data_IF_134366736589
#
_entry.id   IF_134366736589
#
_cell.length_a   1.000
_cell.length_b   1.000
_cell.length_c   1.000
_cell.angle_alpha   90.00
_cell.angle_beta   90.00
_cell.angle_gamma   90.00
#
_symmetry.space_group_name_H-M   'P 1'
#
loop_
_entity.id
_entity.type
_entity.pdbx_description
1 polymer ?
#
# COMPACT_ATOMS: atom_id res chain seq x y z
N UNK A 1 -2.49 -18.24 -23.20
CA UNK A 1 -2.14 -17.62 -24.43
C UNK A 1 -1.00 -16.86 -24.34
N UNK A 2 -0.70 -17.05 -25.55
CA UNK A 2 0.64 -16.11 -26.56
C UNK A 2 0.36 -14.79 -26.07
N UNK A 3 1.36 -13.78 -25.82
CA UNK A 3 1.42 -12.52 -26.01
C UNK A 3 0.75 -11.55 -27.42
N UNK A 4 1.28 -12.08 -28.71
CA UNK A 4 0.92 -11.48 -29.67
C UNK A 4 -0.25 -12.08 -29.80
N UNK A 5 -0.96 -12.95 -29.58
CA UNK A 5 -2.81 -13.61 -29.69
C UNK A 5 -3.55 -12.31 -28.68
N UNK A 6 -2.49 -12.31 -27.55
CA UNK A 6 -3.52 -11.24 -26.85
C UNK A 6 -3.67 -9.92 -27.21
N UNK A 7 -2.36 -9.58 -27.96
CA UNK A 7 -2.64 -7.81 -28.22
C UNK A 7 -3.64 -8.29 -29.87
N UNK A 8 -3.50 -9.00 -30.87
CA UNK A 8 -4.50 -9.36 -31.21
C UNK A 8 -5.43 -8.79 -30.95
N UNK A 9 -6.23 -9.74 -30.09
CA UNK A 9 -7.56 -9.50 -30.00
C UNK A 9 -7.90 -8.18 -29.14
N UNK A 10 -6.87 -7.72 -28.52
CA UNK A 10 -7.00 -6.20 -27.63
C UNK A 10 -7.11 -5.37 -28.58
N UNK A 11 -6.72 -5.14 -29.82
CA UNK A 11 -6.78 -4.44 -30.75
C UNK A 11 -7.85 -4.40 -31.59
N UNK A 12 -8.57 -5.62 -31.58
CA UNK A 12 -9.83 -5.70 -32.26
C UNK A 12 -11.06 -5.43 -31.25
N UNK A 13 -10.34 -4.92 -29.86
CA UNK A 13 -11.81 -4.47 -28.63
C UNK A 13 -12.22 -5.53 -28.29
N UNK A 14 -11.73 -6.88 -28.37
CA UNK A 14 -12.30 -7.95 -27.60
C UNK A 14 -11.81 -7.98 -25.97
N UNK A 15 -12.30 -8.63 -25.47
CA UNK A 15 -12.25 -8.83 -23.68
C UNK A 15 -11.89 -10.44 -24.21
N UNK A 16 -10.53 -10.38 -22.43
CA UNK A 16 -9.82 -11.83 -22.57
C UNK A 16 -10.54 -12.04 -21.42
N UNK A 17 -10.46 -13.21 -21.20
CA UNK A 17 -11.10 -13.94 -20.12
C UNK A 17 -9.46 -13.81 -18.81
N UNK A 18 -10.21 -14.31 -17.65
CA UNK A 18 -9.40 -14.11 -16.95
C UNK A 18 -7.84 -14.69 -16.71
N UNK A 19 -7.84 -16.00 -17.55
CA UNK A 19 -6.93 -17.02 -17.53
C UNK A 19 -6.49 -16.77 -18.50
N UNK A 20 -6.62 -16.21 -19.78
CA UNK A 20 -5.74 -15.52 -20.86
C UNK A 20 -5.26 -14.01 -20.74
N UNK A 21 -5.42 -13.46 -19.81
CA UNK A 21 -4.87 -12.31 -18.96
C UNK A 21 -3.60 -12.79 -18.21
N UNK A 22 -3.85 -14.22 -17.70
CA UNK A 22 -2.83 -14.50 -16.25
C UNK A 22 -1.65 -14.86 -17.70
N UNK A 23 -1.85 -16.02 -18.60
CA UNK A 23 -0.91 -16.54 -19.44
C UNK A 23 -0.73 -15.61 -20.27
N UNK A 24 -0.67 -14.39 -20.52
CA UNK A 24 0.13 -13.14 -21.04
C UNK A 24 0.90 -12.52 -19.96
N UNK A 25 0.21 -12.27 -19.17
CA UNK A 25 1.28 -11.54 -17.72
C UNK A 25 2.42 -12.58 -17.47
N UNK A 26 2.21 -14.09 -17.80
CA UNK A 26 3.14 -14.78 -17.30
C UNK A 26 4.27 -14.57 -18.70
N UNK A 27 3.58 -14.66 -19.88
CA UNK A 27 5.01 -14.67 -21.16
C UNK A 27 5.64 -13.24 -20.48
N UNK A 28 4.76 -12.19 -20.35
CA UNK A 28 5.60 -10.89 -19.81
C UNK A 28 6.66 -10.78 -18.81
N UNK A 29 6.00 -11.33 -18.05
CA UNK A 29 7.29 -11.39 -16.92
C UNK A 29 8.05 -12.75 -16.51
N UNK A 30 8.21 -13.64 -17.63
CA UNK A 30 9.44 -14.55 -18.26
C UNK A 30 10.08 -13.72 -18.92
N UNK A 31 9.52 -12.45 -19.85
CA UNK A 31 10.84 -11.50 -20.77
C UNK A 31 10.43 -12.05 -21.83
N UNK A 32 9.63 -12.56 -22.47
CA UNK A 32 9.13 -13.09 -23.85
C UNK A 32 8.40 -12.22 -24.43
N UNK A 33 9.13 -12.31 -26.04
CA UNK A 33 8.41 -11.28 -26.97
C UNK A 33 8.32 -9.65 -25.89
N UNK A 34 9.14 -8.96 -25.57
CA UNK A 34 8.92 -7.81 -25.06
C UNK A 34 8.65 -6.32 -26.04
N UNK A 35 8.63 -6.26 -27.00
CA UNK A 35 7.82 -5.75 -27.88
C UNK A 35 6.38 -5.79 -27.80
N UNK A 36 5.75 -7.07 -28.63
CA UNK A 36 4.35 -7.72 -27.79
C UNK A 36 4.05 -7.48 -26.68
N UNK A 37 4.67 -7.12 -25.30
CA UNK A 37 4.42 -6.76 -24.07
C UNK A 37 4.27 -5.31 -23.79
N UNK A 38 4.94 -4.54 -24.74
CA UNK A 38 4.82 -3.16 -24.45
C UNK A 38 3.96 -2.81 -24.80
N UNK A 39 3.40 -3.09 -26.07
CA UNK A 39 2.17 -2.94 -27.33
C UNK A 39 0.64 -3.68 -26.11
N UNK A 40 0.47 -4.99 -25.32
CA UNK A 40 -0.10 -5.38 -25.06
C UNK A 40 -0.79 -4.02 -23.92
N UNK A 41 0.62 -4.05 -22.61
CA UNK A 41 0.43 -2.83 -21.72
C UNK A 41 -0.23 -1.24 -22.24
N UNK A 42 0.30 -0.66 -23.64
CA UNK A 42 0.04 0.39 -24.32
C UNK A 42 -1.84 -0.10 -24.07
N UNK A 43 -2.18 -0.93 -25.05
CA UNK A 43 -3.39 -1.03 -24.86
C UNK A 43 -4.78 -1.47 -23.54
N UNK A 44 -3.97 -2.07 -22.85
CA UNK A 44 -4.42 -2.39 -21.69
C UNK A 44 -4.73 -1.03 -20.99
N UNK A 45 -3.33 0.11 -21.00
CA UNK A 45 -3.85 1.47 -20.43
C UNK A 45 -4.78 2.37 -21.08
N UNK A 46 -4.71 2.41 -22.44
CA UNK A 46 -6.28 2.97 -23.07
C UNK A 46 -7.47 2.51 -22.83
N UNK A 47 -7.70 1.02 -23.14
CA UNK A 47 -8.80 0.56 -22.74
C UNK A 47 -9.25 1.30 -21.12
N UNK A 48 -8.53 1.21 -19.98
CA UNK A 48 -8.64 0.84 -18.84
C UNK A 48 -8.72 -0.25 -18.03
N UNK A 49 -8.08 -0.32 -17.35
CA UNK A 49 -7.92 -1.39 -16.13
C UNK A 49 -9.37 -2.06 -15.46
N UNK A 50 -9.54 -3.09 -16.16
CA UNK A 50 -10.85 -4.17 -15.63
C UNK A 50 -10.69 -4.70 -14.31
N UNK A 51 -11.63 -5.50 -13.70
CA UNK A 51 -11.21 -6.22 -12.64
C UNK A 51 -10.73 -7.52 -13.15
N UNK A 52 -10.72 -8.09 -13.84
CA UNK A 52 -9.87 -9.60 -14.73
C UNK A 52 -8.78 -9.38 -14.76
N UNK A 53 -8.37 -7.86 -15.33
CA UNK A 53 -6.81 -7.48 -16.24
C UNK A 53 -6.33 -7.62 -14.63
N UNK A 54 -6.86 -7.08 -13.64
CA UNK A 54 -5.81 -6.39 -12.38
C UNK A 54 -5.63 -7.50 -11.31
N UNK A 55 -7.19 -8.75 -11.31
CA UNK A 55 -6.77 -10.11 -10.75
C UNK A 55 -5.69 -10.88 -11.07
N UNK A 56 -5.99 -11.29 -12.53
CA UNK A 56 -4.59 -11.69 -13.17
C UNK A 56 -3.78 -11.05 -13.23
N UNK A 57 -3.15 -10.22 -13.09
CA UNK A 57 -1.53 -9.14 -12.88
C UNK A 57 -1.55 -9.86 -11.50
N UNK A 58 -2.19 -9.17 -10.57
CA UNK A 58 -2.15 -9.78 -9.09
C UNK A 58 -1.65 -10.94 -8.86
N UNK A 59 -2.46 -11.93 -9.71
CA UNK A 59 -2.33 -13.66 -9.45
C UNK A 59 -0.92 -14.36 -9.62
N UNK A 60 -0.77 -13.30 -10.86
CA UNK A 60 0.94 -13.97 -11.46
C UNK A 60 1.90 -12.92 -11.04
N UNK A 61 2.16 -11.81 -10.11
CA UNK A 61 2.86 -11.77 -9.76
C UNK A 61 2.79 -12.20 -8.12
N UNK A 62 2.23 -12.59 -7.50
CA UNK A 62 1.78 -13.13 -6.33
C UNK A 62 2.43 -14.98 -6.67
N UNK A 63 2.41 -14.96 -7.31
CA UNK A 63 3.06 -16.24 -7.99
C UNK A 63 4.56 -16.36 -8.29
N UNK A 64 5.24 -14.86 -8.69
CA UNK A 64 6.30 -15.00 -8.79
C UNK A 64 6.98 -14.35 -7.94
N UNK A 65 6.65 -13.99 -6.64
CA UNK A 65 7.07 -13.15 -5.69
C UNK A 65 8.32 -14.31 -4.76
N UNK A 66 8.87 -13.29 -4.08
CA UNK A 66 9.52 -14.20 -3.25
C UNK A 66 8.67 -14.64 -1.72
N UNK A 67 8.14 -15.37 -1.65
CA UNK A 67 7.27 -15.45 -0.81
C UNK A 67 7.61 -15.65 0.32
N UNK A 68 7.58 -14.38 1.93
CA UNK A 68 7.45 -14.76 2.81
C UNK A 68 6.57 -15.43 3.64
N UNK A 69 6.92 -16.83 4.70
CA UNK A 69 5.86 -17.17 6.05
C UNK A 69 5.95 -16.62 6.92
N UNK A 70 4.93 -15.33 7.04
CA UNK A 70 5.31 -14.66 8.31
C UNK A 70 4.27 -15.14 9.36
N UNK A 71 3.13 -15.99 8.93
CA UNK A 71 2.18 -16.23 9.68
C UNK A 71 0.60 -15.51 9.70
N UNK A 72 0.37 -15.75 10.65
CA UNK A 72 -1.05 -14.58 10.07
C UNK A 72 -1.39 -14.05 11.21
N UNK A 73 -2.50 -12.85 10.79
CA UNK A 73 -2.66 -11.51 11.40
C UNK A 73 -1.93 -10.61 11.28
N UNK A 74 -1.43 -10.12 9.90
CA UNK A 74 -0.39 -9.60 9.58
C UNK A 74 -1.36 -8.56 9.03
N UNK A 75 -1.18 -7.15 9.25
CA UNK A 75 -1.08 -5.67 8.63
C UNK A 75 -0.55 -5.18 7.77
N UNK A 76 -0.91 -4.77 6.02
CA UNK A 76 -0.24 -4.04 5.62
C UNK A 76 -1.02 -2.51 5.88
N UNK A 77 -0.24 -1.40 5.87
CA UNK A 77 -1.02 -0.22 5.45
C UNK A 77 -0.33 0.57 4.56
N UNK A 78 -1.19 0.56 3.40
CA UNK A 78 -0.45 1.25 2.06
C UNK A 78 -0.98 1.82 1.31
N UNK A 79 -0.52 2.64 0.67
CA UNK A 79 -1.01 3.41 -0.86
C UNK A 79 -0.97 3.16 -2.39
N UNK A 80 -1.48 3.41 -3.41
CA UNK A 80 -0.99 3.40 -4.51
C UNK A 80 0.07 4.36 -4.72
N UNK A 81 -0.31 5.04 -4.52
CA UNK A 81 1.15 6.30 -4.35
C UNK A 81 0.47 6.78 -5.41
N UNK A 82 0.48 8.14 -5.80
CA UNK A 82 0.60 8.97 -7.22
C UNK A 82 -0.87 9.60 -7.16
N UNK A 83 -1.10 10.61 -5.63
CA UNK A 83 -2.05 11.54 -5.62
C UNK A 83 -1.53 12.85 -5.86
N UNK A 84 -0.56 12.97 -6.34
CA UNK A 84 0.60 14.45 -6.16
C UNK A 84 0.17 14.99 -5.19
N UNK A 85 -0.26 14.88 -3.88
CA UNK A 85 -0.45 15.55 -2.61
C UNK A 85 1.19 15.94 -2.29
N UNK A 86 1.83 15.05 -2.46
CA UNK A 86 3.55 15.36 -2.04
C UNK A 86 3.07 15.36 -0.36
N UNK A 87 2.60 14.68 0.18
CA UNK A 87 2.28 14.71 1.66
C UNK A 87 4.01 13.66 2.44
N UNK A 88 3.92 13.97 3.91
CA UNK A 88 4.68 13.48 4.41
C UNK A 88 4.20 11.82 4.40
N UNK A 89 5.36 10.69 4.40
CA UNK A 89 5.00 9.30 4.07
C UNK A 89 4.03 8.99 5.51
N UNK A 90 2.61 9.07 5.16
CA UNK A 90 1.50 8.76 6.04
C UNK A 90 1.49 7.49 6.93
N UNK A 91 1.13 6.39 5.71
CA UNK A 91 1.23 4.99 5.68
C UNK A 91 2.58 4.32 6.30
N UNK A 92 4.00 4.96 6.28
CA UNK A 92 5.12 4.53 6.37
C UNK A 92 4.85 4.71 8.38
N UNK A 93 4.71 6.36 8.73
CA UNK A 93 4.38 6.31 9.60
C UNK A 93 3.28 5.93 10.85
N UNK A 94 1.92 5.44 10.06
CA UNK A 94 1.22 4.60 10.20
C UNK A 94 1.58 3.36 11.04
N UNK A 95 2.20 2.67 10.17
CA UNK A 95 2.55 1.32 10.12
C UNK A 95 3.55 1.09 11.44
N UNK A 96 4.19 2.37 11.49
CA UNK A 96 5.27 2.38 12.66
C UNK A 96 4.16 2.36 13.57
N UNK A 97 3.06 3.25 13.99
CA UNK A 97 2.25 3.76 15.25
C UNK A 97 1.61 2.35 15.18
N UNK A 98 0.89 1.96 14.36
CA UNK A 98 0.20 0.63 14.48
C UNK A 98 1.15 -0.43 15.11
N UNK A 99 2.19 -1.04 14.83
CA UNK A 99 2.95 -1.83 15.04
C UNK A 99 3.56 -1.47 16.56
N UNK A 100 3.81 -0.45 17.06
CA UNK A 100 3.98 0.20 18.65
C UNK A 100 3.00 -0.31 19.40
N UNK A 101 1.60 -0.06 18.92
CA UNK A 101 0.29 -0.34 19.41
C UNK A 101 -0.05 -2.48 19.18
N UNK A 102 0.74 -2.94 18.75
CA UNK A 102 0.73 -4.35 18.83
C UNK A 102 0.31 -4.86 18.10
N UNK A 103 0.08 -4.21 16.34
CA UNK A 103 -0.10 -5.25 15.27
C UNK A 103 1.02 -5.83 14.60
N UNK A 104 0.54 -6.78 14.43
CA UNK A 104 1.77 -7.49 12.95
C UNK A 104 2.03 -6.88 12.36
N UNK A 105 2.80 -5.76 11.77
CA UNK A 105 2.53 -5.13 10.12
C UNK A 105 3.91 -5.67 9.44
N UNK A 106 3.17 -5.73 8.25
CA UNK A 106 4.08 -6.57 7.08
C UNK A 106 4.41 -5.49 6.04
N UNK A 107 4.94 -4.46 6.09
CA UNK A 107 4.40 -3.16 4.90
C UNK A 107 5.12 -3.35 3.41
N UNK A 108 4.91 -3.65 2.54
CA UNK A 108 5.09 -3.60 1.80
C UNK A 108 5.38 -2.26 0.80
N UNK A 109 7.00 -1.85 0.04
CA UNK A 109 6.73 -0.59 -0.29
C UNK A 109 8.28 -0.45 -1.14
N UNK A 110 8.55 0.51 -1.74
CA UNK A 110 9.35 0.60 -2.82
C UNK A 110 10.26 2.34 -2.77
N UNK A 111 11.27 2.75 -3.60
CA UNK A 111 11.76 3.61 -3.29
C UNK A 111 10.81 4.44 -4.04
N UNK A 112 10.85 5.87 -4.09
CA UNK A 112 10.17 6.74 -4.82
C UNK A 112 10.14 6.45 -6.14
N UNK A 113 8.88 6.81 -6.76
CA UNK A 113 8.94 6.74 -8.42
C UNK A 113 8.47 8.01 -9.09
N UNK A 114 7.59 9.04 -8.20
CA UNK A 114 6.90 9.77 -8.57
C UNK A 114 6.99 11.58 -7.71
N UNK A 115 7.03 10.91 -6.14
CA UNK A 115 7.30 12.11 -5.15
C UNK A 115 8.47 11.86 -5.01
N UNK A 116 9.14 12.53 -3.80
CA UNK A 116 10.51 13.14 -3.01
C UNK A 116 10.62 11.77 -2.43
N UNK A 117 9.92 11.48 -1.99
CA UNK A 117 10.41 10.29 -0.84
C UNK A 117 9.72 9.07 -0.56
N UNK A 118 10.04 7.74 -0.98
CA UNK A 118 9.15 6.71 -1.19
C UNK A 118 9.43 6.24 0.45
N UNK A 119 8.94 4.81 0.64
CA UNK A 119 8.95 4.58 2.35
C UNK A 119 9.88 3.64 2.55
N UNK A 120 11.03 3.20 1.34
CA UNK A 120 12.15 2.44 1.71
C UNK A 120 12.99 3.76 1.85
N UNK A 121 12.91 4.85 1.49
CA UNK A 121 13.99 6.08 1.42
C UNK A 121 13.92 6.51 2.91
N UNK A 122 12.63 6.70 3.27
CA UNK A 122 12.54 6.94 4.29
C UNK A 122 13.23 6.33 5.47
N UNK A 123 12.77 4.96 5.25
CA UNK A 123 12.98 3.59 6.50
C UNK A 123 14.67 4.15 6.73
N UNK A 124 15.79 4.29 5.35
CA UNK A 124 16.92 4.41 4.98
C UNK A 124 17.16 5.92 5.95
N UNK A 125 16.62 6.59 5.48
CA UNK A 125 16.84 8.08 6.27
C UNK A 125 16.09 8.10 7.95
N UNK A 126 16.07 6.98 8.29
CA UNK A 126 15.69 6.82 9.97
C UNK A 126 16.97 5.58 10.21
N UNK A 127 17.88 5.42 9.32
CA UNK A 127 19.20 4.07 9.51
C UNK A 127 18.31 2.92 10.13
N UNK A 128 17.23 2.82 9.40
CA UNK A 128 16.71 0.78 9.19
C UNK A 128 16.89 0.74 7.87
N UNK A 129 17.87 -0.84 8.74
CA UNK A 129 18.38 -1.90 7.60
C UNK A 129 16.80 -2.15 6.66
N UNK A 130 17.33 -2.15 5.19
CA UNK A 130 16.16 -2.65 4.33
C UNK A 130 16.30 -4.93 4.37
N UNK A 131 17.69 -4.93 4.95
CA UNK A 131 17.86 -6.18 4.34
C UNK A 131 18.01 -7.26 5.58
N UNK A 132 17.44 -7.02 6.91
CA UNK A 132 16.81 -8.08 7.91
C UNK A 132 15.94 -8.72 7.51
N UNK A 133 15.70 -9.65 8.24
CA UNK A 133 14.89 -10.97 8.04
C UNK A 133 13.62 -10.41 8.61
N UNK A 134 12.67 -10.74 7.93
CA UNK A 134 11.58 -10.76 7.95
C UNK A 134 10.48 -11.15 8.92
N UNK A 135 10.83 -12.45 9.58
CA UNK A 135 10.37 -13.17 9.99
C UNK A 135 10.73 -12.63 11.67
N UNK A 136 12.12 -12.22 11.72
CA UNK A 136 12.97 -12.40 13.29
C UNK A 136 12.33 -11.19 13.86
N UNK A 137 11.87 -9.81 12.25
CA UNK A 137 11.96 -9.04 12.62
C UNK A 137 10.41 -8.58 13.59
N UNK A 138 9.33 -9.64 12.61
CA UNK A 138 8.42 -9.69 12.69
C UNK A 138 7.69 -10.24 14.34
N UNK A 139 8.67 -10.88 14.73
CA UNK A 139 8.66 -11.68 15.85
C UNK A 139 9.32 -10.51 17.02
N UNK A 140 10.15 -10.47 16.51
CA UNK A 140 10.99 -9.07 18.21
C UNK A 140 10.18 -7.90 17.78
N UNK A 141 10.42 -7.29 16.86
CA UNK A 141 10.03 -5.43 16.54
C UNK A 141 8.35 -5.47 16.73
N UNK A 142 7.98 -6.33 15.60
CA UNK A 142 6.41 -6.47 15.62
C UNK A 142 5.94 -6.08 14.22
N UNK A 143 7.18 -5.57 13.34
CA UNK A 143 6.69 -4.50 11.81
C UNK A 143 8.31 -5.13 11.05
N UNK A 144 8.13 -5.58 9.79
CA UNK A 144 8.88 -5.61 9.18
C UNK A 144 8.70 -4.65 7.41
N UNK A 145 9.96 -4.65 6.49
CA UNK A 145 10.02 -4.09 5.62
C UNK A 145 9.97 -4.69 4.27
N UNK A 146 9.47 -4.82 3.42
CA UNK A 146 9.52 -5.62 2.14
C UNK A 146 9.54 -5.23 1.12
N UNK A 147 10.82 -5.00 1.00
CA UNK A 147 11.23 -4.08 -0.22
C UNK A 147 11.21 -4.50 -1.89
N UNK A 148 10.07 -3.40 -2.93
CA UNK A 148 9.79 -4.42 -4.00
C UNK A 148 10.64 -4.94 -4.75
N UNK A 149 11.79 -4.38 -4.58
CA UNK A 149 12.82 -4.64 -5.54
C UNK A 149 13.61 -6.00 -5.26
N UNK A 150 13.63 -5.94 -4.13
CA UNK A 150 14.06 -7.23 -3.62
C UNK A 150 13.57 -8.81 -3.52
N UNK A 151 11.97 -8.53 -3.64
CA UNK A 151 10.95 -9.52 -3.28
C UNK A 151 10.20 -9.65 -4.91
N UNK A 152 10.09 -8.52 -5.90
CA UNK A 152 9.66 -9.20 -7.15
C UNK A 152 10.88 -9.19 -8.29
N UNK A 153 11.52 -10.48 -7.98
CA UNK A 153 12.62 -10.63 -9.51
C UNK A 153 12.28 -10.58 -10.63
N UNK A 154 10.71 -10.84 -10.69
CA UNK A 154 10.23 -10.63 -12.31
C UNK A 154 9.93 -9.55 -12.71
N UNK A 155 10.35 -8.45 -11.64
CA UNK A 155 9.98 -6.78 -12.67
C UNK A 155 11.70 -6.58 -13.37
N UNK A 156 12.52 -7.64 -12.59
CA UNK A 156 13.89 -7.06 -13.69
C UNK A 156 13.53 -7.47 -15.03
N UNK A 157 12.56 -8.33 -15.48
CA UNK A 157 12.33 -8.32 -16.98
C UNK A 157 10.96 -7.30 -17.85
N UNK A 158 10.27 -7.03 -16.72
CA UNK A 158 9.32 -5.90 -16.87
C UNK A 158 9.48 -4.01 -16.65
N UNK A 159 10.75 -3.96 -16.06
CA UNK A 159 11.30 -3.15 -15.88
C UNK A 159 11.73 -1.92 -17.13
N UNK A 160 12.60 -3.06 -18.10
CA UNK A 160 12.64 -2.11 -19.06
C UNK A 160 12.03 -1.81 -20.31
N UNK A 161 10.69 -2.52 -20.23
CA UNK A 161 9.52 -2.47 -21.17
C UNK A 161 8.84 -1.03 -20.49
N UNK A 162 8.40 -1.27 -19.16
CA UNK A 162 7.75 0.12 -18.90
C UNK A 162 8.67 1.24 -18.69
N UNK A 163 10.08 1.49 -18.52
CA UNK A 163 10.88 2.59 -18.97
C UNK A 163 10.70 3.01 -20.54
N UNK A 164 10.73 2.23 -21.56
CA UNK A 164 10.63 2.49 -22.96
C UNK A 164 9.03 2.95 -22.88
N UNK A 165 8.31 2.71 -22.48
CA UNK A 165 6.88 2.98 -22.86
C UNK A 165 6.56 4.32 -22.10
N UNK A 166 7.23 4.87 -21.03
CA UNK A 166 7.30 6.20 -20.52
C UNK A 166 5.61 6.72 -19.63
N UNK A 167 5.17 5.36 -20.12
CA UNK A 167 3.10 5.94 -19.41
C UNK A 167 3.15 4.77 -18.24
N UNK A 168 2.03 5.64 -17.63
CA UNK A 168 0.87 4.68 -16.32
C UNK A 168 0.51 3.42 -17.37
N UNK A 169 0.45 2.47 -16.22
CA UNK A 169 0.12 1.14 -16.81
C UNK A 169 -0.62 0.41 -15.53
N UNK A 170 -1.10 -0.29 -15.66
CA UNK A 170 -1.77 -1.65 -14.50
C UNK A 170 -0.57 -1.75 -13.89
N UNK A 171 0.60 -1.77 -13.72
CA UNK A 171 1.70 -1.90 -12.98
C UNK A 171 1.98 -0.89 -11.94
N UNK A 172 1.59 0.85 -12.36
CA UNK A 172 1.51 1.43 -11.33
C UNK A 172 0.82 1.32 -10.09
N UNK A 173 -0.45 0.38 -10.24
CA UNK A 173 -1.08 0.05 -9.46
C UNK A 173 -1.62 -1.18 -8.70
N UNK A 174 -0.44 -2.20 -9.26
CA UNK A 174 -0.24 -3.55 -8.38
C UNK A 174 0.59 -3.34 -7.56
N UNK A 175 1.48 -2.44 -6.60
CA UNK A 175 2.06 -2.06 -5.44
C UNK A 175 1.46 -3.17 -4.51
N UNK A 176 0.07 -2.25 -4.30
CA UNK A 176 -0.62 -2.90 -2.82
C UNK A 176 -0.98 -4.56 -2.87
N UNK A 177 -1.43 -4.87 -4.11
CA UNK A 177 -2.17 -6.26 -4.51
C UNK A 177 -0.95 -7.42 -4.47
N UNK A 178 0.46 -6.81 -4.19
CA UNK A 178 1.62 -7.95 -4.07
C UNK A 178 2.37 -8.38 -2.94
N UNK A 179 2.06 -7.85 -1.80
CA UNK A 179 2.61 -7.78 -0.44
C UNK A 179 3.30 -9.89 -0.33
N UNK A 180 4.72 -9.96 -0.64
CA UNK A 180 5.52 -11.35 -0.12
C UNK A 180 4.78 -11.83 0.98
N UNK A 181 4.33 -11.39 1.89
CA UNK A 181 3.68 -11.87 3.17
C UNK A 181 2.43 -12.36 3.12
N UNK A 182 1.62 -12.01 2.02
CA UNK A 182 0.32 -12.04 2.18
C UNK A 182 -0.66 -11.60 3.28
N UNK A 183 -0.53 -10.67 3.50
CA UNK A 183 -1.39 -10.29 4.73
C UNK A 183 -2.90 -10.42 4.74
N UNK A 184 -3.27 -10.54 6.16
CA UNK A 184 -4.73 -10.87 6.18
C UNK A 184 -5.86 -9.95 6.21
N UNK A 185 -4.94 -8.60 6.15
CA UNK A 185 -5.19 -7.20 6.78
C UNK A 185 -4.68 -6.02 5.69
N UNK A 186 -5.70 -5.26 5.48
CA UNK A 186 -5.30 -4.79 4.64
C UNK A 186 -6.07 -2.73 4.51
N UNK A 187 -5.36 -1.87 4.97
CA UNK A 187 -5.58 -0.13 4.99
C UNK A 187 -5.07 0.34 4.01
N UNK A 188 -5.64 -0.11 2.91
CA UNK A 188 -5.15 0.73 1.29
C UNK A 188 -5.80 1.69 0.52
N UNK A 189 -4.90 2.55 0.47
CA UNK A 189 -5.68 4.35 -0.16
C UNK A 189 -5.39 4.09 -1.73
N UNK A 190 -6.40 4.51 -2.28
CA UNK A 190 -6.65 5.27 -3.72
C UNK A 190 -5.93 6.33 -3.86
N UNK A 191 -5.49 6.66 -5.27
CA UNK A 191 -5.15 7.92 -5.36
C UNK A 191 -6.25 8.45 -6.24
N UNK A 192 -7.64 7.93 -6.36
CA UNK A 192 -8.19 8.17 -7.79
C UNK A 192 -9.09 7.69 -6.49
N UNK A 193 -10.62 8.49 -6.53
CA UNK A 193 -11.99 7.62 -6.22
C UNK A 193 -12.66 6.67 -7.06
N UNK A 194 -12.84 6.98 -8.24
CA UNK A 194 -12.51 5.31 -9.06
C UNK A 194 -12.23 4.48 -9.37
N UNK A 195 -11.36 4.06 -8.62
CA UNK A 195 -10.37 3.14 -8.33
C UNK A 195 -10.34 2.47 -7.13
N UNK A 196 -11.31 3.10 -6.18
CA UNK A 196 -11.70 2.16 -5.08
C UNK A 196 -12.58 1.14 -4.88
N UNK A 197 -13.59 0.84 -6.20
CA UNK A 197 -14.71 -0.36 -6.57
C UNK A 197 -13.42 -1.31 -7.55
N UNK A 198 -12.75 -1.03 -7.85
CA UNK A 198 -11.55 -2.32 -8.62
C UNK A 198 -11.13 -2.80 -7.41
N UNK A 199 -10.10 -1.79 -6.91
CA UNK A 199 -9.64 -2.47 -5.76
C UNK A 199 -9.89 -3.38 -4.73
N UNK A 200 -11.48 -3.38 -4.20
CA UNK A 200 -12.24 -3.58 -3.27
C UNK A 200 -12.90 -4.96 -3.90
N UNK A 201 -12.95 -5.15 -5.44
CA UNK A 201 -13.34 -6.33 -6.01
C UNK A 201 -11.87 -7.52 -5.72
N UNK A 202 -10.49 -6.83 -6.47
CA UNK A 202 -9.97 -7.80 -6.89
C UNK A 202 -9.44 -8.04 -5.45
N UNK A 203 -9.02 -7.51 -3.97
CA UNK A 203 -9.03 -7.77 -3.22
C UNK A 203 -10.00 -8.62 -1.80
N UNK A 204 -10.91 -8.61 -2.25
CA UNK A 204 -12.02 -9.68 -2.36
C UNK A 204 -11.79 -11.23 -3.03
N UNK A 205 -11.61 -10.82 -4.49
CA UNK A 205 -11.30 -11.68 -5.01
C UNK A 205 -9.66 -12.72 -4.67
N UNK A 206 -8.94 -12.09 -4.09
CA UNK A 206 -7.37 -12.71 -3.39
C UNK A 206 -8.12 -13.29 -2.30
N UNK A 207 -9.10 -13.11 -1.70
CA UNK A 207 -9.25 -13.83 -0.91
C UNK A 207 -8.68 -13.44 0.86
N UNK A 208 -8.62 -12.35 0.67
CA UNK A 208 -8.26 -11.53 2.04
C UNK A 208 -9.20 -10.91 3.00
N UNK A 209 -8.85 -11.20 4.01
CA UNK A 209 -9.33 -11.55 5.79
C UNK A 209 -10.19 -10.18 5.57
N UNK A 210 -10.00 -9.15 5.66
CA UNK A 210 -10.39 -8.03 5.80
C UNK A 210 -9.64 -6.88 4.95
N UNK A 211 -10.42 -5.94 4.51
CA UNK A 211 -8.95 -4.99 3.66
C UNK A 211 -10.64 -3.61 3.65
N UNK A 212 -9.87 -2.03 4.56
CA UNK A 212 -10.45 -1.17 4.27
C UNK A 212 -9.59 -0.53 2.51
N UNK A 213 -10.98 0.07 1.94
CA UNK A 213 -10.14 0.73 0.41
C UNK A 213 -10.83 2.02 0.50
N UNK A 214 -9.45 3.00 0.86
CA UNK A 214 -9.73 4.86 1.63
C UNK A 214 -9.63 5.28 0.23
N UNK A 215 -10.41 6.36 0.22
CA UNK A 215 -9.93 7.48 -0.16
C UNK A 215 -10.21 9.10 0.67
N UNK A 216 -9.39 10.07 0.89
CA UNK A 216 -9.44 11.01 1.82
C UNK A 216 -9.10 12.34 0.86
N UNK A 217 -9.92 12.83 0.57
CA UNK A 217 -9.88 14.31 0.09
C UNK A 217 -9.08 14.43 -1.43
N UNK A 218 -8.64 13.44 -1.86
CA UNK A 218 -7.94 13.97 -2.89
C UNK A 218 -6.10 12.92 -2.30
N UNK A 219 -6.25 12.53 -1.60
CA UNK A 219 -5.24 11.29 -1.17
C UNK A 219 -5.15 9.83 -0.86
N UNK A 220 -4.52 9.25 -1.10
CA UNK A 220 -4.54 7.76 -1.12
C UNK A 220 -4.43 7.59 0.39
N UNK A 221 -4.58 8.06 1.24
CA UNK A 221 -4.42 8.41 3.23
C UNK A 221 -5.44 8.52 3.43
N UNK A 222 -6.53 7.94 4.82
CA UNK A 222 -7.48 9.02 5.58
C UNK A 222 -6.80 10.03 6.04
N UNK A 223 -7.24 11.06 5.88
CA UNK A 223 -7.33 12.84 6.67
C UNK A 223 -7.55 13.41 7.52
N UNK A 224 -7.49 13.90 8.62
CA UNK A 224 -7.91 15.16 9.09
C UNK A 224 -8.77 16.42 8.45
N UNK A 225 -8.45 16.68 7.08
CA UNK A 225 -8.89 17.49 6.27
C UNK A 225 -10.78 17.86 5.96
N UNK A 226 -10.83 16.35 5.72
CA UNK A 226 -12.33 15.84 5.81
C UNK A 226 -12.31 14.86 5.98
N UNK A 227 -14.23 14.71 5.35
CA UNK A 227 -14.85 13.35 5.04
C UNK A 227 -13.84 12.32 4.45
N UNK A 228 -13.84 11.08 4.49
CA UNK A 228 -13.05 10.14 3.90
C UNK A 228 -13.82 8.67 3.22
N UNK A 229 -13.83 8.62 2.47
CA UNK A 229 -14.33 7.48 1.67
C UNK A 229 -13.93 6.44 1.76
N UNK A 230 -14.71 4.92 2.29
CA UNK A 230 -14.36 3.62 2.81
C UNK A 230 -15.38 2.44 2.23
N UNK A 231 -14.49 1.75 1.81
CA UNK A 231 -14.71 0.36 0.99
C UNK A 231 -14.41 -0.82 2.60
N UNK A 232 -15.52 -1.22 3.15
CA UNK A 232 -15.05 -2.50 3.86
C UNK A 232 -15.52 -3.57 3.43
N UNK A 233 -14.21 -4.19 3.22
CA UNK A 233 -14.08 -5.64 1.76
C UNK A 233 -13.95 -6.81 3.05
N UNK A 234 -14.63 -7.69 3.32
CA UNK A 234 -14.64 -9.25 3.46
C UNK A 234 -14.25 -10.15 2.33
N UNK A 235 -14.40 -11.10 2.51
CA UNK A 235 -14.98 -12.41 1.39
C UNK A 235 -16.28 -12.76 0.92
N UNK A 236 -16.99 -12.32 1.76
CA UNK A 236 -18.19 -12.30 1.28
C UNK A 236 -19.45 -11.07 1.65
N UNK A 237 -18.54 -10.03 1.99
CA UNK A 237 -19.13 -8.40 1.69
C UNK A 237 -18.11 -7.41 1.58
N UNK A 238 -18.99 -6.46 0.61
CA UNK A 238 -18.67 -5.16 0.30
C UNK A 238 -19.76 -4.29 0.66
N UNK A 239 -18.98 -2.99 1.74
CA UNK A 239 -19.77 -2.16 2.37
C UNK A 239 -19.20 -0.64 2.12
N UNK A 240 -19.95 0.06 1.65
CA UNK A 240 -19.36 1.51 1.24
C UNK A 240 -19.76 2.44 2.70
N UNK A 241 -18.73 3.23 3.12
CA UNK A 241 -18.66 3.78 4.36
C UNK A 241 -18.40 5.49 4.36
N UNK A 242 -19.18 6.19 5.12
CA UNK A 242 -18.36 7.44 5.32
C UNK A 242 -17.57 7.65 6.80
N UNK A 243 -16.18 8.03 6.75
CA UNK A 243 -15.71 8.25 8.06
C UNK A 243 -15.18 9.60 8.44
N UNK A 244 -16.01 10.11 9.28
CA UNK A 244 -15.69 11.45 9.49
C UNK A 244 -14.61 11.80 10.71
N UNK A 245 -13.19 12.52 10.61
CA UNK A 245 -12.57 12.17 11.33
C UNK A 245 -12.70 13.19 12.65
N UNK A 246 -13.43 14.58 12.66
CA UNK A 246 -14.26 15.86 13.20
C UNK A 246 -14.85 14.72 14.35
N UNK A 247 -16.02 13.53 13.85
CA UNK A 247 -16.78 12.72 14.68
C UNK A 247 -16.08 11.80 15.94
N UNK A 248 -14.57 11.90 15.74
CA UNK A 248 -13.58 10.83 16.44
C UNK A 248 -12.57 11.72 17.26
N UNK A 249 -12.77 12.96 17.15
CA UNK A 249 -12.13 13.55 17.94
C UNK A 249 -10.91 13.94 17.32
N UNK A 250 -10.49 14.38 16.26
CA UNK A 250 -9.19 14.72 15.48
C UNK A 250 -9.93 16.30 14.76
N UNK A 251 -8.95 16.75 14.91
CA UNK A 251 -9.07 18.47 14.69
C UNK A 251 -8.68 18.47 13.39
N UNK A 252 -9.38 19.24 12.48
CA UNK A 252 -9.76 19.38 10.82
C UNK A 252 -7.97 19.98 10.52
N UNK A 253 -7.53 19.83 9.67
CA UNK A 253 -6.22 20.21 9.27
C UNK A 253 -6.56 20.57 7.33
N UNK A 254 -5.54 21.57 6.79
CA UNK A 254 -5.77 21.56 5.56
C UNK A 254 -4.18 21.05 5.16
N UNK A 255 -4.31 21.14 3.60
CA UNK A 255 -3.34 19.82 2.96
C UNK A 255 -1.83 20.82 3.15
N UNK A 256 -1.52 21.94 3.12
CA UNK A 256 -0.25 22.50 3.49
C UNK A 256 0.61 21.46 4.62
N UNK A 257 -0.49 21.27 5.91
CA UNK A 257 -0.37 20.94 7.27
C UNK A 257 0.36 19.49 6.86
N UNK A 258 0.06 18.57 5.74
CA UNK A 258 0.54 17.52 5.57
C UNK A 258 1.65 17.63 5.04
N UNK A 259 2.20 18.57 4.33
CA UNK A 259 2.98 18.59 3.12
C UNK A 259 4.59 17.86 3.70
N UNK A 260 5.22 17.20 2.69
CA UNK A 260 6.40 16.23 2.85
C UNK A 260 7.47 16.71 1.98
N UNK A 261 8.45 16.60 1.70
CA UNK A 261 9.73 16.34 1.20
C UNK A 261 10.29 15.76 0.68
N UNK A 262 12.45 16.39 0.57
CA UNK A 262 12.87 14.52 0.55
C UNK A 262 13.08 13.66 1.42
N UNK A 263 13.86 12.67 1.70
CA UNK A 263 13.48 11.74 2.90
C UNK A 263 14.37 12.59 4.03
N UNK A 264 15.40 13.19 4.32
CA UNK A 264 15.48 13.93 5.30
C UNK A 264 14.33 14.73 6.20
N UNK A 265 13.57 15.86 5.37
CA UNK A 265 12.77 16.36 5.59
C UNK A 265 11.57 15.55 6.32
N UNK A 266 11.16 14.64 5.44
CA UNK A 266 9.74 13.36 6.28
C UNK A 266 10.25 13.05 7.40
N UNK A 267 11.97 12.24 7.33
CA UNK A 267 12.37 12.02 8.83
C UNK A 267 11.84 12.84 9.69
N UNK A 268 12.35 14.01 9.70
CA UNK A 268 12.54 15.44 10.90
C UNK A 268 10.93 15.21 11.09
N UNK A 269 9.89 15.51 9.74
CA UNK A 269 8.54 16.19 10.28
C UNK A 269 7.68 14.73 11.32
N UNK A 270 8.40 13.54 10.68
CA UNK A 270 7.65 12.38 11.59
C UNK A 270 8.08 12.29 13.15
N UNK A 271 9.44 12.64 12.90
CA UNK A 271 10.07 12.61 14.32
C UNK A 271 9.73 13.77 15.09
N UNK A 272 9.39 15.05 14.29
CA UNK A 272 8.65 16.10 15.08
C UNK A 272 7.43 15.29 15.66
N UNK A 273 6.68 14.80 15.07
CA UNK A 273 4.96 14.31 14.78
C UNK A 273 5.17 13.21 16.31
N UNK A 274 6.14 12.52 16.23
CA UNK A 274 6.02 11.29 16.87
C UNK A 274 6.90 11.81 18.48
N UNK A 275 7.55 12.82 18.63
CA UNK A 275 7.65 13.29 20.07
C UNK A 275 7.08 14.23 20.30
N UNK A 276 6.09 15.22 19.52
CA UNK A 276 5.55 16.12 20.10
C UNK A 276 3.49 15.57 20.67
N UNK A 277 3.46 13.70 19.66
CA UNK A 277 2.01 13.32 20.29
C UNK A 277 0.87 14.19 19.83
N UNK A 278 0.92 15.36 18.94
CA UNK A 278 0.21 16.28 18.69
C UNK A 278 0.28 17.11 17.26
N UNK A 279 -0.70 17.41 17.21
CA UNK A 279 -0.89 18.18 15.99
C UNK A 279 -1.12 17.30 14.33
N UNK A 280 -1.38 18.27 13.18
CA UNK A 280 -2.05 17.58 12.22
C UNK A 280 -0.89 15.99 11.47
N UNK A 281 0.32 16.02 11.27
CA UNK A 281 0.73 14.70 11.36
C UNK A 281 0.43 14.03 12.20
N UNK A 282 0.34 14.16 13.84
CA UNK A 282 0.20 13.08 14.38
C UNK A 282 -1.27 12.74 14.33
N UNK A 283 -2.00 13.56 14.50
CA UNK A 283 -3.53 12.94 14.71
C UNK A 283 -3.96 12.10 12.86
N UNK A 284 -3.43 12.49 11.81
CA UNK A 284 -3.35 11.85 10.05
C UNK A 284 -2.70 10.05 10.77
N UNK A 285 -1.56 10.38 11.81
CA UNK A 285 -0.78 9.31 11.78
C UNK A 285 -1.45 8.30 12.78
N UNK A 286 -2.13 8.72 13.72
CA UNK A 286 -3.08 8.44 14.85
C UNK A 286 -4.60 7.61 13.92
N UNK A 287 -5.03 8.54 12.94
CA UNK A 287 -6.11 7.95 12.23
C UNK A 287 -5.74 6.88 11.69
N UNK A 288 -5.16 6.67 10.39
CA UNK A 288 -5.00 5.53 10.16
C UNK A 288 -4.43 4.45 10.69
N UNK A 289 -3.53 4.42 11.74
CA UNK A 289 -2.92 3.39 12.73
C UNK A 289 -4.21 2.97 13.51
N UNK A 290 -5.00 4.23 14.19
CA UNK A 290 -5.86 3.42 14.66
C UNK A 290 -7.40 2.72 14.00
N UNK A 291 -7.36 2.82 12.99
CA UNK A 291 -8.22 2.47 11.62
C UNK A 291 -7.82 0.67 11.14
N UNK A 292 -6.39 1.33 10.85
CA UNK A 292 -5.37 -0.18 11.13
C UNK A 292 -5.57 -1.55 12.18
N UNK A 293 -5.45 -1.16 13.65
CA UNK A 293 -5.89 -1.03 14.82
C UNK A 293 -7.20 -2.34 14.88
N UNK A 294 -7.94 -1.43 14.30
CA UNK A 294 -9.72 -1.99 14.30
C UNK A 294 -9.47 -2.83 12.98
N UNK A 295 -9.40 -3.00 11.84
CA UNK A 295 -9.24 -3.91 10.69
C UNK A 295 -8.45 -5.54 11.05
N UNK A 296 -7.26 -5.12 12.30
CA UNK A 296 -6.63 -6.33 12.50
C UNK A 296 -6.63 -6.89 13.38
N UNK A 297 -8.32 -6.60 14.20
CA UNK A 297 -9.13 -6.87 15.32
C UNK A 297 -8.19 -6.76 16.64
N UNK A 298 -7.31 -5.72 16.77
CA UNK A 298 -6.42 -5.29 17.85
C UNK A 298 -7.63 -4.36 18.81
N UNK A 299 -8.68 -4.02 18.54
CA UNK A 299 -9.94 -3.49 19.21
C UNK A 299 -11.38 -3.65 18.67
N UNK A 300 -12.16 -3.30 19.25
CA UNK A 300 -13.58 -3.30 19.02
C UNK A 300 -14.00 -2.33 18.10
N UNK A 301 -13.66 -1.43 18.29
CA UNK A 301 -14.04 0.14 17.48
C UNK A 301 -12.92 0.59 16.73
N UNK A 302 -13.30 1.79 16.14
CA UNK A 302 -12.30 2.17 15.49
C UNK A 302 -11.56 3.50 16.83
N UNK A 303 -12.37 4.14 17.29
CA UNK A 303 -12.38 4.89 18.60
C UNK A 303 -11.75 4.47 19.79
N UNK A 304 -11.39 3.12 19.61
CA UNK A 304 -10.83 2.60 20.29
C UNK A 304 -9.54 2.17 20.25
N UNK A 305 -9.40 2.30 18.64
CA UNK A 305 -8.04 2.19 18.01
C UNK A 305 -7.31 3.71 17.81
N UNK A 306 -8.00 4.54 17.51
CA UNK A 306 -7.75 5.82 17.57
C UNK A 306 -7.45 6.38 18.81
N UNK A 307 -7.83 6.08 20.31
CA UNK A 307 -7.54 6.29 21.66
C UNK A 307 -6.46 5.44 21.67
N UNK A 308 -6.08 4.06 21.49
CA UNK A 308 -5.03 3.17 21.78
C UNK A 308 -3.76 4.32 20.95
N UNK A 309 -3.78 4.12 19.71
CA UNK A 309 -2.84 5.16 19.08
C UNK A 309 -2.66 6.06 19.31
N UNK A 310 -3.29 7.11 19.73
CA UNK A 310 -3.05 8.44 20.43
C UNK A 310 -2.19 8.38 21.77
N UNK A 311 -2.54 7.38 22.37
CA UNK A 311 -1.55 6.94 23.76
C UNK A 311 -0.09 6.58 23.60
N UNK A 312 -0.14 5.69 23.03
CA UNK A 312 0.88 5.02 22.58
C UNK A 312 1.94 5.88 21.87
N UNK A 313 1.71 7.13 20.67
CA UNK A 313 2.23 7.98 20.53
C UNK A 313 2.77 9.24 21.07
N UNK A 314 1.66 9.04 22.40
CA UNK A 314 2.24 9.87 23.84
C UNK A 314 2.89 9.62 24.71
N UNK A 315 3.05 8.35 24.28
CA UNK A 315 3.53 7.47 25.56
C UNK A 315 5.47 6.98 25.09
N UNK A 316 5.62 7.81 23.58
CA UNK A 316 7.23 7.35 22.94
C UNK A 316 7.36 6.14 22.39
N UNK A 317 6.59 5.02 22.67
CA UNK A 317 6.63 4.17 22.25
C UNK A 317 6.94 3.72 20.80
N UNK A 318 7.04 4.45 19.93
CA UNK A 318 6.89 4.68 18.47
C UNK A 318 8.44 4.75 18.16
N UNK A 319 8.74 5.79 19.32
CA UNK A 319 10.43 5.78 19.36
C UNK A 319 11.47 4.64 19.53
N UNK A 320 10.81 4.17 20.60
CA UNK A 320 11.52 2.79 21.17
C UNK A 320 11.42 1.89 20.15
N UNK A 321 10.05 1.29 19.60
CA UNK A 321 9.93 0.44 18.21
C UNK A 321 11.33 0.73 17.29
N UNK A 322 11.25 1.90 16.99
CA UNK A 322 12.12 2.28 15.87
C UNK A 322 13.66 2.48 16.12
N UNK A 323 13.89 2.57 17.26
CA UNK A 323 15.21 2.35 18.54
C UNK A 323 15.97 1.14 18.16
N UNK A 324 14.66 -0.10 18.40
CA UNK A 324 14.74 -1.15 18.12
C UNK A 324 15.20 -1.88 16.81
N UNK A 325 14.33 -1.15 15.99
CA UNK A 325 14.01 -2.41 14.94
C UNK A 325 16.00 -1.56 14.20
N UNK A 326 16.18 -0.22 14.32
CA UNK A 326 17.46 -0.07 14.03
C UNK A 326 18.60 -0.91 14.18
N UNK A 327 18.43 -1.54 15.48
CA UNK A 327 19.67 -3.04 15.81
C UNK A 327 19.73 -3.83 15.15
N UNK A 328 18.50 -4.36 14.12
CA UNK A 328 18.36 -5.29 14.16
C UNK A 328 18.40 -4.95 12.56
#
# INVERSE_FOLDING_TARGET
MHLEKAVEQLSEKKTLSEKEYEAAFREMTEGKNPDAAAVFLKLLSEKGETVEEFEGLARVMREKVIKIRAGKGLLDIVGTGGDGSNSVNISTGAALLAAACGAKVAKHGSRASSSKCGSADLLEAFGVSLEGDPIELLEEVGICFLFALKYHPAMKKVAPIRKKLGIRTIFNLAGPLVNPANPDYFLLGVARENLMELFAKVIQKLGIKRAFIVYGNGMDELTPIGPCKIIDVTPDKMEKRVLEPEKLGLKKCVFSDLAGGDPETNKRLLLDAFQKGSGPIADTLVLNAGVGLYISEKVKTIEEGISLARRTLKEGKVMDLLEKWRKR
#
